data_IF_545632585849
#
_entry.id   IF_545632585849
#
_cell.length_a   1.000
_cell.length_b   1.000
_cell.length_c   1.000
_cell.angle_alpha   90.00
_cell.angle_beta   90.00
_cell.angle_gamma   90.00
#
_symmetry.space_group_name_H-M   'P 1'
#
loop_
_entity.id
_entity.type
_entity.pdbx_description
1 polymer ?
#
# COMPACT_ATOMS: atom_id res chain seq x y z
N UNK A 1 -11.91 -7.71 -15.80
CA UNK A 1 -11.41 -5.97 -15.74
C UNK A 1 -10.58 -5.66 -14.38
N UNK A 2 -9.35 -5.73 -14.93
CA UNK A 2 -8.25 -4.92 -13.78
C UNK A 2 -8.45 -3.31 -13.31
N UNK A 3 -9.29 -3.21 -12.32
CA UNK A 3 -9.21 -1.96 -11.84
C UNK A 3 -7.80 -1.32 -11.04
N UNK A 4 -8.08 0.35 -11.18
CA UNK A 4 -6.65 0.98 -10.22
C UNK A 4 -7.01 1.58 -9.33
N UNK A 5 -6.07 1.89 -7.90
CA UNK A 5 -6.51 3.06 -7.57
C UNK A 5 -4.98 4.27 -7.17
N UNK A 6 -5.61 5.48 -6.98
CA UNK A 6 -4.11 5.95 -7.26
C UNK A 6 -3.77 6.83 -5.81
N UNK A 7 -2.63 6.22 -5.60
CA UNK A 7 -2.57 6.66 -4.06
C UNK A 7 -1.58 7.72 -4.10
N UNK A 8 -1.06 8.64 -2.93
CA UNK A 8 0.29 9.31 -2.83
C UNK A 8 1.08 8.43 -2.12
N UNK A 9 2.24 8.15 -2.72
CA UNK A 9 3.29 7.78 -1.77
C UNK A 9 4.86 8.64 -1.96
N UNK A 10 5.29 8.71 -0.43
CA UNK A 10 6.59 8.78 -0.34
C UNK A 10 7.62 8.19 -0.92
N UNK A 11 7.92 8.19 -2.53
CA UNK A 11 8.92 7.21 -3.29
C UNK A 11 9.79 7.01 -2.40
N UNK A 12 10.45 8.11 -2.06
CA UNK A 12 11.94 8.10 -1.76
C UNK A 12 11.89 7.50 -0.04
N UNK A 13 10.95 6.94 0.18
CA UNK A 13 10.81 6.05 1.32
C UNK A 13 10.69 4.71 1.08
N UNK A 14 10.83 3.67 -0.09
CA UNK A 14 11.03 3.17 -1.01
C UNK A 14 12.41 2.43 -0.79
N UNK A 15 12.93 1.75 -0.34
CA UNK A 15 14.24 1.71 -0.47
C UNK A 15 14.89 0.96 -1.68
N UNK A 16 14.33 0.66 -2.25
CA UNK A 16 14.58 -0.01 -3.52
C UNK A 16 13.86 0.38 -5.19
N UNK A 17 13.27 1.52 -4.44
CA UNK A 17 12.07 2.66 -5.33
C UNK A 17 11.08 1.80 -5.66
N UNK A 18 10.42 2.59 -6.42
CA UNK A 18 9.35 1.98 -6.78
C UNK A 18 8.64 0.92 -8.09
N UNK A 19 8.26 -0.56 -7.65
CA UNK A 19 8.45 -1.56 -8.61
C UNK A 19 7.50 -1.07 -9.99
N UNK A 20 8.06 -2.43 -10.96
CA UNK A 20 7.23 -2.18 -12.07
C UNK A 20 5.22 -2.04 -11.66
N UNK A 21 4.79 -1.16 -12.72
CA UNK A 21 3.44 -1.55 -12.36
C UNK A 21 2.45 -2.64 -12.30
N UNK A 22 3.19 -3.51 -12.88
CA UNK A 22 2.36 -5.12 -12.92
C UNK A 22 2.92 -5.63 -11.17
N UNK A 23 3.95 -5.40 -11.56
CA UNK A 23 4.55 -6.36 -9.60
C UNK A 23 4.28 -5.20 -8.49
N UNK A 24 4.41 -4.18 -8.36
CA UNK A 24 3.84 -3.36 -7.29
C UNK A 24 1.73 -4.10 -7.14
N UNK A 25 1.33 -4.08 -8.40
CA UNK A 25 -0.21 -4.34 -8.61
C UNK A 25 -0.15 -5.62 -7.88
N UNK A 26 0.06 -6.58 -8.41
CA UNK A 26 0.42 -8.10 -7.99
C UNK A 26 0.86 -8.06 -6.51
N UNK A 27 1.70 -7.99 -6.22
CA UNK A 27 2.24 -7.68 -4.34
C UNK A 27 1.52 -7.17 -3.70
N UNK A 28 0.65 -5.66 -3.97
CA UNK A 28 -0.08 -5.29 -2.87
C UNK A 28 -1.59 -6.07 -2.85
N UNK A 29 -2.13 -6.79 -4.04
CA UNK A 29 -2.55 -7.67 -4.32
C UNK A 29 -2.57 -8.62 -3.56
N UNK A 30 -1.84 -9.46 -3.33
CA UNK A 30 -1.02 -10.46 -2.39
C UNK A 30 -1.19 -10.51 -1.18
N UNK A 31 -0.75 -9.37 -0.83
CA UNK A 31 -0.38 -8.96 1.22
C UNK A 31 -1.96 -8.61 1.29
N UNK A 32 -2.50 -7.61 0.42
CA UNK A 32 -3.87 -8.09 0.78
C UNK A 32 -4.58 -8.93 1.44
N UNK A 33 -5.00 -9.22 0.55
CA UNK A 33 -4.99 -11.21 0.18
C UNK A 33 -4.94 -12.13 1.51
N UNK A 34 -3.72 -11.65 1.58
CA UNK A 34 -3.20 -12.75 2.87
C UNK A 34 -3.77 -11.89 4.55
N UNK A 35 -3.54 -10.79 4.36
CA UNK A 35 -3.65 -10.38 5.67
C UNK A 35 -5.28 -10.28 6.38
N UNK A 36 -5.25 -10.20 7.02
CA UNK A 36 -6.79 -9.92 8.13
C UNK A 36 -6.92 -8.40 8.25
N UNK A 37 -8.61 -8.49 8.10
CA UNK A 37 -8.94 -7.14 7.90
C UNK A 37 -8.48 -5.76 9.54
N UNK A 38 -8.36 -6.39 10.67
CA UNK A 38 -7.52 -6.03 11.48
C UNK A 38 -6.37 -5.38 11.48
N UNK A 39 -5.26 -6.60 10.86
CA UNK A 39 -3.61 -5.63 10.08
C UNK A 39 -3.80 -4.85 9.43
N UNK A 40 -4.46 -5.29 8.32
CA UNK A 40 -5.00 -4.17 7.54
C UNK A 40 -5.45 -2.30 7.89
N UNK A 41 -6.57 -2.93 8.97
CA UNK A 41 -6.61 -1.28 9.68
C UNK A 41 -5.52 -0.94 10.32
N UNK A 42 -5.13 -1.89 11.22
CA UNK A 42 -3.55 -1.60 12.35
C UNK A 42 -2.17 -0.80 10.78
N UNK A 43 -2.09 -1.26 9.64
CA UNK A 43 -1.67 -0.75 9.15
C UNK A 43 -2.14 0.50 8.40
N UNK A 44 -3.09 0.71 7.91
CA UNK A 44 -3.60 1.77 7.98
C UNK A 44 -3.69 2.97 8.31
N UNK A 45 -3.62 2.89 9.59
CA UNK A 45 -4.02 4.03 11.04
C UNK A 45 -2.42 4.36 11.40
N UNK A 46 -1.22 3.39 11.04
CA UNK A 46 -0.10 3.83 11.14
C UNK A 46 0.60 5.20 10.93
N UNK A 47 -0.52 5.91 10.03
CA UNK A 47 -0.18 7.26 9.14
C UNK A 47 0.95 8.04 10.51
N UNK A 48 2.44 7.98 10.00
CA UNK A 48 3.22 9.45 10.64
C UNK A 48 3.12 9.72 12.07
N UNK A 49 4.20 9.10 12.99
CA UNK A 49 5.07 9.37 13.75
C UNK A 49 6.38 9.52 13.36
N UNK A 50 6.70 9.11 12.22
CA UNK A 50 7.88 8.94 11.79
C UNK A 50 8.15 10.14 10.38
N UNK A 51 8.59 11.31 10.72
CA UNK A 51 9.04 12.12 9.34
C UNK A 51 7.26 12.35 8.61
N UNK A 52 7.60 13.83 8.46
CA UNK A 52 6.61 14.22 7.32
C UNK A 52 7.19 13.83 6.04
N UNK A 53 6.19 13.20 5.18
CA UNK A 53 6.80 13.03 3.93
C UNK A 53 6.78 13.91 3.01
N UNK A 54 8.23 13.72 2.29
CA UNK A 54 9.12 15.21 1.65
C UNK A 54 8.74 15.08 0.34
N UNK A 55 8.19 13.76 -0.11
CA UNK A 55 8.10 13.26 -1.60
C UNK A 55 6.78 12.60 -2.10
N UNK A 56 5.43 13.16 -1.65
CA UNK A 56 4.02 12.69 -2.28
C UNK A 56 4.00 12.56 -3.48
N UNK A 57 3.85 11.51 -4.40
CA UNK A 57 3.71 11.37 -5.95
C UNK A 57 3.00 10.25 -5.70
N UNK A 58 1.63 10.80 -6.50
CA UNK A 58 0.70 10.01 -7.32
C UNK A 58 1.53 8.95 -8.22
N UNK A 59 0.55 7.55 -7.37
CA UNK A 59 1.05 6.09 -8.23
C UNK A 59 0.05 5.79 -8.38
N UNK A 60 -0.32 4.82 -9.62
CA UNK A 60 -1.12 3.91 -9.95
C UNK A 60 -0.76 2.68 -9.17
N UNK A 61 -1.46 1.88 -8.61
CA UNK A 61 -1.63 0.35 -8.12
C UNK A 61 -2.90 -0.47 -8.66
N UNK A 62 -2.30 -1.13 -9.61
CA UNK A 62 -3.71 -2.25 -10.35
C UNK A 62 -3.73 -3.52 -9.33
N UNK A 63 -4.59 -3.59 -9.14
CA UNK A 63 -5.33 -4.13 -8.10
C UNK A 63 -6.88 -5.82 -8.95
N UNK A 64 -6.82 -6.70 -8.15
CA UNK A 64 -7.55 -7.45 -8.24
C UNK A 64 -8.99 -6.86 -8.05
N UNK A 65 -10.37 -7.40 -8.27
CA UNK A 65 -11.29 -6.96 -7.44
C UNK A 65 -11.54 -7.12 -5.82
N UNK A 66 -11.00 -7.92 -5.54
CA UNK A 66 -11.04 -8.93 -4.08
C UNK A 66 -10.53 -7.76 -3.72
N UNK A 67 -8.76 -8.01 -3.48
CA UNK A 67 -8.27 -6.69 -3.39
C UNK A 67 -8.73 -5.18 -3.08
N UNK A 68 -9.58 -4.45 -4.09
CA UNK A 68 -9.90 -3.48 -4.34
C UNK A 68 -11.32 -3.47 -3.32
N UNK A 69 -12.33 -4.20 -3.30
CA UNK A 69 -13.30 -4.30 -2.56
C UNK A 69 -12.89 -4.47 -0.90
N UNK A 70 -11.90 -5.01 -0.62
CA UNK A 70 -10.92 -5.23 0.95
C UNK A 70 -10.77 -3.89 0.95
N UNK A 71 -10.29 -2.91 0.51
CA UNK A 71 -9.75 -1.53 0.38
C UNK A 71 -10.69 -0.84 0.95
N UNK A 72 -11.99 -1.07 0.04
CA UNK A 72 -12.66 -0.23 -0.21
C UNK A 72 -13.77 0.02 1.52
N UNK A 73 -14.01 -1.78 1.73
CA UNK A 73 -14.22 -2.00 3.07
C UNK A 73 -13.77 -1.06 4.50
N UNK A 74 -12.56 -0.89 4.51
CA UNK A 74 -11.78 -0.13 5.53
C UNK A 74 -12.42 0.60 5.99
N UNK A 75 -12.33 0.81 7.82
CA UNK A 75 -13.21 1.60 8.27
C UNK A 75 -12.54 3.43 7.69
N UNK A 76 -13.32 4.22 8.18
CA UNK A 76 -12.90 5.93 8.16
C UNK A 76 -12.07 6.04 9.54
N UNK A 77 -11.02 6.46 8.70
CA UNK A 77 -9.59 7.34 9.00
C UNK A 77 -8.42 6.16 8.63
N UNK A 78 -8.66 5.13 8.01
CA UNK A 78 -7.75 4.22 7.26
C UNK A 78 -7.33 4.80 6.14
N UNK A 79 -5.83 4.95 5.89
CA UNK A 79 -5.21 5.68 5.38
C UNK A 79 -5.04 4.59 3.94
N UNK A 80 -5.44 4.50 3.07
CA UNK A 80 -5.38 3.88 1.76
C UNK A 80 -4.31 3.95 1.34
N UNK A 81 -3.16 5.39 1.59
CA UNK A 81 -1.93 5.63 1.06
C UNK A 81 -0.76 5.11 1.75
N UNK A 82 -1.06 5.26 3.46
CA UNK A 82 -0.32 4.51 4.07
C UNK A 82 -0.38 3.16 4.11
N UNK A 83 -1.38 2.70 4.06
CA UNK A 83 -1.23 1.08 3.78
C UNK A 83 -0.47 0.45 2.75
N UNK A 84 -0.68 0.94 1.56
CA UNK A 84 -0.03 0.95 0.27
C UNK A 84 1.30 1.05 0.40
N UNK A 85 1.57 2.19 0.99
CA UNK A 85 3.13 2.49 1.10
C UNK A 85 4.11 1.12 1.98
N UNK A 86 3.42 1.01 3.47
CA UNK A 86 3.60 -0.08 4.37
C UNK A 86 3.78 -1.57 3.23
N UNK A 87 2.93 -1.62 2.38
CA UNK A 87 2.46 -2.78 2.14
C UNK A 87 4.03 -2.73 1.16
N UNK A 88 4.29 -1.96 0.12
CA UNK A 88 5.20 -2.00 -0.84
C UNK A 88 6.97 -1.83 0.22
N UNK A 89 6.65 -1.53 0.93
CA UNK A 89 7.83 -1.55 2.08
C UNK A 89 8.60 -2.73 2.64
N UNK A 90 7.69 -3.10 3.31
CA UNK A 90 7.57 -4.75 4.12
C UNK A 90 8.27 -5.50 3.11
N UNK A 91 8.12 -5.24 1.39
CA UNK A 91 8.96 -5.63 0.73
C UNK A 91 10.07 -6.10 0.35
N UNK A 92 11.20 -5.31 1.42
CA UNK A 92 12.59 -4.80 1.47
C UNK A 92 13.24 -5.11 2.74
N UNK A 93 11.87 -5.26 3.76
CA UNK A 93 12.91 -5.82 5.01
C UNK A 93 12.59 -6.68 6.00
N UNK A 94 12.50 -8.13 4.88
CA UNK A 94 12.25 -9.68 5.20
C UNK A 94 13.49 -10.54 4.83
N UNK A 95 14.73 -9.64 4.98
CA UNK A 95 16.01 -10.27 5.34
C UNK A 95 16.74 -9.32 6.02
N UNK A 96 16.98 -9.89 7.38
CA UNK A 96 17.64 -9.37 8.08
C UNK A 96 17.81 -10.50 8.87
#
# INVERSE_FOLDING_TARGET
>A
MQSYVVVRLDIDAIPDGLPPMAERGQRVSTLIQDMSDAELQALAQRRGRSNPPMNLRPVAITMDEQALRRLKSLPRGASVSALVQYLLGMGISREA
#
